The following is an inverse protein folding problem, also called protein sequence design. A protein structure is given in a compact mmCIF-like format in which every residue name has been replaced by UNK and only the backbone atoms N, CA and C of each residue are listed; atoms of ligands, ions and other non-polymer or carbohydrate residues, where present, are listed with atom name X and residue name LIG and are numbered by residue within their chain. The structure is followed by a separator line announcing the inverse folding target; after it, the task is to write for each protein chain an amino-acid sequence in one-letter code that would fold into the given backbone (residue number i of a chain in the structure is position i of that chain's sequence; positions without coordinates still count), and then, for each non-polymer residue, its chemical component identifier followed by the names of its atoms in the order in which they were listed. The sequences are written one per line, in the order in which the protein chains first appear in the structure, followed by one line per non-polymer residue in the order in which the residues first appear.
data_IF_194042278404
#
_entry.id   IF_194042278404
#
_cell.length_a   1.000
_cell.length_b   1.000
_cell.length_c   1.000
_cell.angle_alpha   90.00
_cell.angle_beta   90.00
_cell.angle_gamma   90.00
#
_symmetry.space_group_name_H-M   'P 1'
#
loop_
_entity.id
_entity.type
_entity.pdbx_description
1 polymer ?
#
# COMPACT_ATOMS: atom_id res chain seq x y z
N UNK A 1 7.96 11.80 15.43
CA UNK A 1 8.21 10.25 15.45
C UNK A 1 7.00 9.96 14.96
N UNK A 2 5.43 9.59 15.08
CA UNK A 2 4.99 9.30 14.08
C UNK A 2 4.61 9.72 12.45
N UNK A 3 4.99 11.09 12.43
CA UNK A 3 5.29 11.30 10.82
C UNK A 3 6.39 10.39 9.71
N UNK A 4 7.38 10.33 10.59
CA UNK A 4 8.49 9.59 9.86
C UNK A 4 7.62 7.98 9.36
N UNK A 5 6.80 7.43 10.44
CA UNK A 5 6.44 5.93 10.27
C UNK A 5 5.35 6.41 9.05
N UNK A 6 3.96 7.46 8.45
CA UNK A 6 3.24 7.94 7.45
C UNK A 6 4.60 7.54 6.35
N UNK A 7 5.55 8.54 6.59
CA UNK A 7 6.19 8.57 5.42
C UNK A 7 6.84 7.23 4.72
N UNK A 8 7.39 6.70 5.51
CA UNK A 8 7.88 5.38 5.11
C UNK A 8 6.87 4.32 4.51
N UNK A 9 5.94 4.24 5.77
CA UNK A 9 5.09 3.32 5.44
C UNK A 9 4.12 3.90 4.34
N UNK A 10 4.21 5.10 3.70
CA UNK A 10 3.71 5.78 2.55
C UNK A 10 4.21 5.07 1.14
N UNK A 11 5.93 4.86 1.47
CA UNK A 11 6.14 4.57 0.50
C UNK A 11 6.76 3.56 0.29
N UNK A 12 6.43 2.54 0.80
CA UNK A 12 6.05 0.79 0.98
C UNK A 12 4.66 0.36 0.26
N UNK A 13 3.96 1.13 0.92
CA UNK A 13 2.47 1.38 0.02
C UNK A 13 2.51 1.10 -1.77
N UNK A 14 3.18 2.30 -1.80
CA UNK A 14 3.61 2.70 -3.49
C UNK A 14 3.93 1.61 -3.87
N UNK A 15 5.35 1.32 -3.14
CA UNK A 15 6.65 0.52 -3.99
C UNK A 15 5.46 -1.10 -3.53
N UNK A 16 4.95 -1.52 -3.25
CA UNK A 16 4.27 -2.55 -2.77
C UNK A 16 3.16 -2.88 -3.78
N UNK A 17 2.51 -1.71 -4.09
CA UNK A 17 1.23 -1.36 -5.31
C UNK A 17 1.96 -1.44 -6.47
N UNK A 18 2.83 -0.65 -7.19
CA UNK A 18 3.13 -0.52 -8.38
C UNK A 18 4.25 -2.11 -8.35
N UNK A 19 4.62 -2.96 -7.64
CA UNK A 19 4.93 -4.38 -7.90
C UNK A 19 3.88 -5.22 -7.98
N UNK A 20 2.88 -4.92 -7.37
CA UNK A 20 1.67 -6.02 -7.49
C UNK A 20 0.48 -5.27 -8.90
N UNK A 21 0.64 -4.40 -9.23
CA UNK A 21 0.50 -3.85 -10.78
C UNK A 21 1.28 -4.42 -12.36
N UNK A 22 2.17 -4.38 -11.53
CA UNK A 22 3.69 -4.84 -12.61
C UNK A 22 3.49 -6.46 -13.05
N UNK A 23 3.56 -7.31 -11.90
CA UNK A 23 2.94 -8.54 -11.47
C UNK A 23 1.64 -9.07 -12.86
N UNK A 24 0.89 -7.83 -12.18
CA UNK A 24 -0.68 -8.23 -12.80
C UNK A 24 -0.42 -8.00 -14.06
N UNK A 25 0.25 -6.95 -14.93
CA UNK A 25 0.55 -6.53 -16.43
C UNK A 25 1.20 -8.08 -17.09
N UNK A 26 2.54 -8.56 -16.32
CA UNK A 26 3.06 -9.23 -16.51
C UNK A 26 2.14 -10.85 -17.08
N UNK A 27 0.98 -11.56 -15.99
CA UNK A 27 0.07 -12.25 -16.16
C UNK A 27 -1.45 -11.59 -17.56
N UNK A 28 -1.75 -10.58 -17.56
CA UNK A 28 -2.59 -10.09 -18.79
C UNK A 28 -2.57 -8.49 -18.31
N UNK A 29 -2.75 -7.62 -19.62
CA UNK A 29 -3.07 -6.61 -19.40
C UNK A 29 -4.61 -6.26 -18.88
N UNK A 30 -5.31 -7.18 -19.16
CA UNK A 30 -6.79 -6.64 -18.30
C UNK A 30 -6.86 -6.65 -16.86
N UNK A 31 -5.73 -7.67 -16.67
CA UNK A 31 -5.80 -7.46 -15.01
C UNK A 31 -4.75 -6.58 -14.54
N UNK A 32 -3.83 -6.24 -15.18
CA UNK A 32 -3.01 -4.75 -15.06
C UNK A 32 -3.77 -3.54 -14.79
N UNK A 33 -5.11 -2.98 -16.06
CA UNK A 33 -5.58 -2.18 -15.77
C UNK A 33 -6.86 -2.45 -14.85
N UNK A 34 -7.50 -3.76 -14.91
CA UNK A 34 -8.36 -4.01 -13.75
C UNK A 34 -7.57 -3.14 -12.31
N UNK A 35 -6.63 -3.26 -12.32
CA UNK A 35 -5.58 -3.12 -10.95
C UNK A 35 -5.17 -1.80 -10.85
N UNK A 36 -5.17 -1.00 -11.58
CA UNK A 36 -5.13 0.44 -11.50
C UNK A 36 -6.53 1.27 -11.62
N UNK A 37 -7.67 0.50 -12.17
CA UNK A 37 -8.76 1.42 -11.30
C UNK A 37 -9.61 0.91 -10.58
N UNK A 38 -9.83 -0.04 -10.36
CA UNK A 38 -10.28 -0.66 -8.84
C UNK A 38 -9.13 -1.27 -7.77
N UNK A 39 -9.61 -0.98 -6.89
CA UNK A 39 -8.64 -1.60 -5.79
C UNK A 39 -9.09 -2.69 -5.44
N UNK A 40 -10.37 -3.17 -5.49
CA UNK A 40 -11.27 -4.46 -5.24
C UNK A 40 -10.33 -5.45 -6.28
N UNK A 41 -9.73 -4.87 -7.55
CA UNK A 41 -9.55 -5.90 -8.67
C UNK A 41 -8.09 -6.09 -8.11
N UNK A 42 -7.13 -5.61 -7.21
CA UNK A 42 -5.98 -5.93 -6.92
C UNK A 42 -6.13 -6.88 -5.61
N UNK A 43 -6.87 -7.03 -4.81
CA UNK A 43 -7.41 -8.08 -3.74
C UNK A 43 -7.57 -9.36 -4.65
N UNK A 44 -8.67 -9.06 -5.38
CA UNK A 44 -9.03 -10.58 -6.36
C UNK A 44 -8.02 -10.80 -7.15
N UNK A 45 -6.76 -10.25 -7.56
CA UNK A 45 -5.93 -10.67 -8.15
C UNK A 45 -5.18 -11.25 -7.65
N UNK A 46 -4.66 -11.28 -6.12
CA UNK A 46 -3.68 -11.16 -5.32
C UNK A 46 -4.08 -13.14 -4.59
N UNK A 47 -5.42 -12.75 -4.63
CA UNK A 47 -5.79 -14.20 -4.04
C UNK A 47 -5.98 -15.09 -5.32
N UNK A 48 -6.25 -14.40 -6.45
CA UNK A 48 -6.43 -16.12 -7.85
C UNK A 48 -4.48 -16.05 -7.70
N UNK A 49 -4.28 -15.04 -7.76
CA UNK A 49 -2.68 -15.23 -8.55
C UNK A 49 -1.46 -15.42 -7.47
N UNK A 50 -1.92 -15.82 -6.12
CA UNK A 50 -1.31 -15.65 -5.30
C UNK A 50 0.34 -15.74 -4.62
N UNK A 51 0.67 -17.06 -6.00
CA UNK A 51 1.98 -17.53 -5.86
C UNK A 51 2.73 -16.30 -6.26
N UNK A 52 2.25 -15.40 -7.33
CA UNK A 52 2.93 -14.46 -7.54
C UNK A 52 3.43 -12.87 -6.80
N UNK A 53 1.81 -12.75 -6.15
CA UNK A 53 1.30 -11.60 -5.64
C UNK A 53 1.53 -11.70 -4.50
N UNK A 54 2.31 -12.78 -3.57
CA UNK A 54 2.65 -12.93 -1.89
C UNK A 54 3.73 -11.99 -1.66
N UNK A 55 4.86 -11.81 -2.30
CA UNK A 55 5.89 -10.64 -2.43
C UNK A 55 5.53 -9.56 -2.16
N UNK A 56 4.86 -8.88 -3.52
CA UNK A 56 4.24 -7.30 -3.80
C UNK A 56 3.31 -6.86 -2.62
N UNK A 57 2.43 -8.13 -2.48
CA UNK A 57 1.16 -7.93 -1.48
C UNK A 57 1.67 -7.73 -0.29
N UNK A 58 2.88 -8.71 0.19
CA UNK A 58 3.57 -8.61 1.73
C UNK A 58 4.44 -7.58 2.16
N UNK A 59 5.01 -6.32 1.20
CA UNK A 59 5.37 -5.63 0.91
C UNK A 59 4.15 -4.33 1.52
N UNK A 60 3.00 -4.40 0.50
CA UNK A 60 2.35 -3.72 0.73
C UNK A 60 1.07 -3.89 2.30
N UNK A 61 0.77 -4.93 2.44
CA UNK A 61 0.38 -5.15 3.96
C UNK A 61 1.30 -4.41 4.98
N UNK A 62 2.87 -4.56 4.77
CA UNK A 62 4.01 -4.65 5.86
C UNK A 62 3.66 -2.55 5.42
N UNK A 63 3.19 -1.85 4.41
CA UNK A 63 3.30 -0.77 4.28
C UNK A 63 2.37 0.00 5.38
N UNK A 64 1.04 -0.74 4.96
CA UNK A 64 -0.22 -0.94 5.39
C UNK A 64 -0.16 -0.62 6.34
N UNK A 65 -0.07 -1.83 7.45
CA UNK A 65 0.59 -1.71 8.80
C UNK A 65 1.11 -0.81 9.23
N UNK A 66 2.44 0.21 8.28
CA UNK A 66 3.34 1.17 9.04
C UNK A 66 2.33 2.42 9.10
N UNK A 67 2.01 2.43 8.11
CA UNK A 67 1.07 3.61 8.30
C UNK A 67 -0.40 4.13 9.18
N UNK A 68 -1.23 2.70 9.58
CA UNK A 68 -1.51 2.50 10.39
C UNK A 68 -1.20 2.87 11.63
N UNK A 69 -0.50 2.53 11.86
CA UNK A 69 0.54 2.42 13.37
C UNK A 69 1.00 3.96 13.29
N UNK A 70 1.48 4.39 11.74
CA UNK A 70 1.68 6.02 12.06
C UNK A 70 0.87 7.01 12.24
N UNK A 71 -0.42 6.53 11.51
CA UNK A 71 -1.42 7.70 11.98
C UNK A 71 -1.94 7.28 13.52
N UNK A 72 -2.31 6.62 14.21
CA UNK A 72 -2.31 6.55 16.07
C UNK A 72 -1.45 6.95 16.42
N UNK A 73 -0.31 6.75 16.00
CA UNK A 73 1.27 7.37 16.76
C UNK A 73 0.97 9.48 16.18
N UNK A 74 0.40 9.58 15.70
CA UNK A 74 0.62 10.65 14.93
C UNK A 74 0.14 11.70 16.43
N UNK A 75 0.77 12.36 16.70
CA UNK A 75 -0.09 13.20 18.02
C UNK A 75 -0.87 14.15 16.89
N UNK A 76 -1.81 14.30 17.40
CA UNK A 76 -3.48 14.96 16.97
C UNK A 76 -3.07 16.71 17.03
N UNK A 77 -1.92 17.14 17.78
CA UNK A 77 -1.88 18.59 17.85
C UNK A 77 -0.68 19.05 17.30
N UNK A 78 -0.70 18.69 16.19
CA UNK A 78 0.16 19.38 14.31
C UNK A 78 -0.94 19.46 13.98
N UNK A 79 -2.18 19.16 14.07
CA UNK A 79 -3.39 19.57 12.87
C UNK A 79 -3.33 20.91 13.27
N UNK A 80 -4.36 21.56 14.81
CA UNK A 80 -5.00 22.70 14.97
C UNK A 80 -4.10 23.74 15.30
N UNK A 81 -2.69 23.98 14.34
CA UNK A 81 -1.92 24.75 14.08
C UNK A 81 -1.86 26.19 15.84
N UNK A 82 -1.49 24.94 16.93
CA UNK A 82 -0.91 25.63 18.00
C UNK A 82 0.08 25.56 18.09
N UNK A 83 0.86 26.74 18.61
CA UNK A 83 2.51 27.09 18.60
C UNK A 83 3.20 26.66 19.93
N UNK A 84 3.91 25.84 19.63
CA UNK A 84 4.31 24.79 21.15
C UNK A 84 4.88 25.97 22.20
#
# INVERSE_FOLDING_TARGET
MGTLLLGLGGILLFIGWIWLVVEAFKVNILWGIGCILLPIIDLIFAIIHWEVAKKPFGIYLTGFVLVVLGSVLFPHAQVTGAPL
#
